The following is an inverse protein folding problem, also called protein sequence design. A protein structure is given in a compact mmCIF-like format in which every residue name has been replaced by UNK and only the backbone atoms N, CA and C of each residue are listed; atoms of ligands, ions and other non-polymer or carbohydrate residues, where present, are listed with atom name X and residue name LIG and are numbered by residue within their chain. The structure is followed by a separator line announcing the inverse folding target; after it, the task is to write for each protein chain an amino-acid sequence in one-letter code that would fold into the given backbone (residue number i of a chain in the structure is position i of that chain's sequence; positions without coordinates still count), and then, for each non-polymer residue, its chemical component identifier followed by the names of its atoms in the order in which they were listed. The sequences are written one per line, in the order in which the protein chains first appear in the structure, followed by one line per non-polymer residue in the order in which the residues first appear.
data_IF_052643422068
#
_entry.id   IF_052643422068
#
_cell.length_a   1.000
_cell.length_b   1.000
_cell.length_c   1.000
_cell.angle_alpha   90.00
_cell.angle_beta   90.00
_cell.angle_gamma   90.00
#
_symmetry.space_group_name_H-M   'P 1'
#
loop_
_entity.id
_entity.type
_entity.pdbx_description
1 polymer ?
#
# COMPACT_ATOMS: atom_id res chain seq x y z
N UNK A 1 0.10 -26.17 25.18
CA UNK A 1 -1.37 -25.85 24.95
C UNK A 1 -1.31 -25.67 22.83
N UNK A 2 -2.07 -26.80 22.35
CA UNK A 2 -2.15 -26.82 20.89
C UNK A 2 -3.47 -25.19 20.79
N UNK A 3 -2.88 -24.07 20.31
CA UNK A 3 -3.33 -22.91 19.83
C UNK A 3 -5.40 -24.12 19.19
N UNK A 4 -5.99 -23.65 19.31
CA UNK A 4 -7.73 -24.16 18.81
C UNK A 4 -7.76 -22.70 17.70
N UNK A 5 -6.99 -23.25 16.35
CA UNK A 5 -7.07 -21.91 15.32
C UNK A 5 -8.47 -22.10 14.88
N UNK A 6 -9.01 -23.07 14.71
CA UNK A 6 -10.50 -22.81 14.29
C UNK A 6 -11.56 -22.13 15.20
N UNK A 7 -11.31 -22.29 16.54
CA UNK A 7 -12.37 -21.22 17.65
C UNK A 7 -11.76 -19.78 17.07
N UNK A 8 -10.62 -19.43 16.65
CA UNK A 8 -9.80 -18.11 16.41
C UNK A 8 -10.52 -17.56 14.95
N UNK A 9 -10.64 -18.81 14.57
CA UNK A 9 -11.24 -18.35 13.19
C UNK A 9 -13.00 -17.86 13.39
N UNK A 10 -13.48 -18.82 13.85
CA UNK A 10 -14.68 -18.31 13.94
C UNK A 10 -15.07 -17.11 14.92
N UNK A 11 -14.39 -16.83 16.23
CA UNK A 11 -14.41 -15.50 16.67
C UNK A 11 -14.04 -14.59 15.73
N UNK A 12 -13.01 -14.38 14.80
CA UNK A 12 -12.83 -13.37 13.65
C UNK A 12 -14.17 -13.07 13.04
N UNK A 13 -14.77 -14.02 12.73
CA UNK A 13 -15.77 -13.93 11.65
C UNK A 13 -17.12 -13.71 12.84
N UNK A 14 -17.26 -13.98 13.58
CA UNK A 14 -18.38 -13.51 14.58
C UNK A 14 -17.89 -11.83 15.05
N UNK A 15 -16.72 -11.27 15.14
CA UNK A 15 -16.27 -9.90 15.47
C UNK A 15 -16.06 -9.27 14.16
N UNK A 16 -16.37 -9.80 12.78
CA UNK A 16 -16.67 -9.07 11.99
C UNK A 16 -17.89 -8.90 11.12
N UNK A 17 -18.73 -9.80 11.27
CA UNK A 17 -20.13 -9.83 11.14
C UNK A 17 -20.72 -8.40 12.30
N UNK A 18 -20.37 -8.29 13.32
CA UNK A 18 -20.72 -7.67 14.35
C UNK A 18 -20.40 -6.12 14.03
N UNK A 19 -19.17 -6.35 13.51
CA UNK A 19 -19.10 -4.74 13.02
C UNK A 19 -19.91 -4.35 11.62
N UNK A 20 -20.02 -5.08 10.80
CA UNK A 20 -20.92 -5.18 9.26
C UNK A 20 -22.28 -4.69 9.74
N UNK A 21 -22.55 -5.61 10.63
CA UNK A 21 -24.32 -5.27 10.87
C UNK A 21 -24.30 -4.04 12.10
N UNK A 22 -23.60 -4.20 13.11
CA UNK A 22 -24.23 -3.49 14.09
C UNK A 22 -23.63 -1.98 13.59
N UNK A 23 -22.67 -1.90 13.20
CA UNK A 23 -22.14 -0.53 13.13
C UNK A 23 -21.94 -0.23 11.53
N UNK A 24 -22.13 -0.68 10.68
CA UNK A 24 -21.94 -0.52 9.06
C UNK A 24 -23.13 -1.23 8.15
N UNK A 25 -24.08 -0.93 8.90
CA UNK A 25 -25.15 -2.12 8.25
C UNK A 25 -25.85 -1.36 6.88
N UNK A 26 -25.29 -0.42 6.62
CA UNK A 26 -25.90 0.71 4.94
C UNK A 26 -24.53 0.47 4.31
N UNK A 27 -23.25 -0.34 4.75
CA UNK A 27 -22.29 0.04 3.57
C UNK A 27 -22.34 -1.13 2.68
N UNK A 28 -22.85 -0.75 1.78
CA UNK A 28 -23.19 -1.65 0.45
C UNK A 28 -21.88 -1.76 -0.55
N UNK A 29 -21.31 -2.82 -0.44
CA UNK A 29 -20.38 -2.76 -1.83
C UNK A 29 -18.94 -2.77 -1.13
N UNK A 30 -18.84 -2.56 0.35
CA UNK A 30 -17.32 -2.80 1.27
C UNK A 30 -17.69 -4.15 1.18
N UNK A 31 -16.25 -4.95 0.73
CA UNK A 31 -16.24 -6.85 0.69
C UNK A 31 -16.35 -6.98 2.21
N UNK A 32 -16.58 -8.18 2.74
CA UNK A 32 -16.49 -8.71 3.99
C UNK A 32 -14.34 -9.04 4.43
N UNK A 33 -13.98 -9.11 5.20
CA UNK A 33 -12.39 -9.08 5.13
C UNK A 33 -12.44 -11.07 5.02
N UNK A 34 -11.53 -10.94 4.52
CA UNK A 34 -10.71 -12.82 4.21
C UNK A 34 -9.58 -12.93 5.56
N UNK A 35 -10.27 -13.72 6.39
CA UNK A 35 -9.03 -13.82 7.77
C UNK A 35 -8.49 -15.05 7.03
N UNK A 36 -6.84 -14.65 7.19
CA UNK A 36 -5.97 -16.08 7.17
C UNK A 36 -5.10 -16.14 8.66
N UNK A 37 -4.85 -16.97 9.26
CA UNK A 37 -3.89 -17.70 10.69
C UNK A 37 -2.62 -17.98 9.73
N UNK A 38 -1.54 -17.32 10.40
CA UNK A 38 -0.38 -17.47 9.46
C UNK A 38 -0.03 -18.50 10.36
N UNK A 39 1.03 -19.25 9.91
CA UNK A 39 1.73 -20.21 10.50
C UNK A 39 3.59 -19.72 11.05
N UNK A 40 3.83 -20.43 12.22
CA UNK A 40 5.15 -20.28 12.54
C UNK A 40 6.26 -19.84 11.92
N UNK A 41 6.08 -20.75 10.65
CA UNK A 41 7.46 -20.03 9.12
C UNK A 41 6.75 -19.40 8.21
N UNK A 42 5.90 -18.86 8.23
CA UNK A 42 5.14 -17.95 7.43
C UNK A 42 6.54 -16.25 7.87
N UNK A 43 6.65 -15.52 7.23
CA UNK A 43 7.65 -14.35 7.41
C UNK A 43 6.95 -12.76 8.42
N UNK A 44 5.80 -13.50 7.99
CA UNK A 44 4.71 -12.08 9.04
C UNK A 44 4.20 -12.88 10.65
N UNK A 45 4.38 -13.79 10.74
CA UNK A 45 3.82 -14.75 11.48
C UNK A 45 3.98 -13.73 12.72
N UNK A 46 5.16 -13.42 13.47
CA UNK A 46 5.20 -12.18 14.43
C UNK A 46 4.63 -10.60 14.69
N UNK A 47 4.20 -10.47 13.40
CA UNK A 47 3.62 -8.88 13.44
C UNK A 47 2.23 -9.41 12.50
N UNK A 48 1.97 -9.99 12.67
CA UNK A 48 0.51 -10.21 11.21
C UNK A 48 0.78 -9.36 9.70
N UNK A 49 -0.56 -9.47 9.36
CA UNK A 49 -0.32 -8.63 7.34
C UNK A 49 -1.92 -7.96 7.55
N UNK A 50 -1.96 -6.79 7.21
CA UNK A 50 -3.52 -6.19 6.96
C UNK A 50 -3.34 -5.56 5.75
N UNK A 51 -4.02 -5.33 4.72
CA UNK A 51 -3.86 -4.84 3.70
C UNK A 51 -5.41 -5.32 3.05
N UNK A 52 -5.51 -4.43 1.33
CA UNK A 52 -5.62 -3.98 0.98
C UNK A 52 -5.76 -4.68 -0.84
N UNK A 53 -5.82 -5.70 -1.54
CA UNK A 53 -5.52 -6.21 -2.93
C UNK A 53 -6.54 -4.95 -3.72
N UNK A 54 -5.71 -4.29 -4.48
CA UNK A 54 -6.46 -2.74 -5.64
C UNK A 54 -6.60 -4.10 -6.87
N UNK A 55 -7.39 -5.12 -6.69
CA UNK A 55 -7.83 -5.75 -7.85
C UNK A 55 -9.17 -5.57 -8.43
N UNK A 56 -9.94 -6.29 -9.15
CA UNK A 56 -11.27 -6.21 -9.49
C UNK A 56 -12.17 -6.35 -7.93
N UNK A 57 -11.83 -7.12 -7.11
CA UNK A 57 -12.51 -7.19 -5.83
C UNK A 57 -12.42 -6.17 -4.93
N UNK A 58 -11.20 -5.33 -4.45
CA UNK A 58 -10.74 -4.46 -3.61
C UNK A 58 -11.02 -5.31 -2.43
N UNK A 59 -10.16 -6.34 -2.41
CA UNK A 59 -10.77 -7.36 -1.16
C UNK A 59 -9.75 -6.99 -0.14
N UNK A 60 -10.41 -6.89 1.49
CA UNK A 60 -9.89 -6.93 2.80
C UNK A 60 -8.75 -7.65 3.14
N UNK A 61 -8.00 -8.03 3.80
CA UNK A 61 -7.18 -9.63 4.24
C UNK A 61 -6.44 -8.98 5.59
N UNK A 62 -7.09 -9.74 6.28
CA UNK A 62 -6.63 -9.56 7.83
C UNK A 62 -5.67 -11.19 8.17
N UNK A 63 -4.53 -11.20 8.09
CA UNK A 63 -3.51 -12.03 7.91
C UNK A 63 -3.30 -12.06 9.63
N UNK A 64 -3.73 -12.65 10.45
CA UNK A 64 -2.93 -12.79 11.87
C UNK A 64 -1.95 -13.87 12.09
N UNK A 65 -1.04 -13.41 12.90
CA UNK A 65 0.05 -13.98 13.39
C UNK A 65 0.25 -14.43 14.24
N UNK A 66 0.46 -14.43 15.82
CA UNK A 66 0.82 -14.75 16.81
C UNK A 66 -0.56 -13.87 17.69
N UNK A 67 -1.03 -15.18 17.82
CA UNK A 67 -2.30 -14.87 18.54
C UNK A 67 -2.49 -14.41 20.18
N UNK A 68 -3.18 -14.01 20.87
CA UNK A 68 -3.17 -13.30 21.62
C UNK A 68 -4.19 -14.60 22.33
N UNK A 69 -3.72 -14.90 24.31
CA UNK A 69 -4.16 -16.08 24.77
C UNK A 69 -5.83 -15.86 25.23
N UNK A 70 -6.46 -14.55 25.06
CA UNK A 70 -7.84 -14.35 25.30
C UNK A 70 -8.75 -14.05 24.02
N UNK A 71 -9.27 -14.73 23.73
CA UNK A 71 -10.08 -15.05 22.67
C UNK A 71 -11.10 -13.45 22.94
N UNK A 72 -11.62 -12.90 24.02
CA UNK A 72 -12.02 -11.39 23.49
C UNK A 72 -11.25 -10.19 23.83
N UNK A 73 -9.73 -10.70 23.81
CA UNK A 73 -8.71 -9.36 23.41
C UNK A 73 -8.48 -9.80 21.56
N UNK A 74 -8.58 -10.85 21.42
CA UNK A 74 -8.56 -11.19 19.90
C UNK A 74 -9.81 -10.62 19.08
N UNK A 75 -10.78 -10.65 19.99
CA UNK A 75 -12.17 -10.33 18.95
C UNK A 75 -12.27 -8.98 19.19
N UNK A 76 -11.64 -8.06 20.04
CA UNK A 76 -11.57 -6.47 20.11
C UNK A 76 -10.58 -6.31 18.93
N UNK A 77 -9.45 -6.60 18.72
CA UNK A 77 -8.46 -6.48 18.15
C UNK A 77 -8.95 -6.60 16.30
N UNK A 78 -9.92 -7.91 16.57
CA UNK A 78 -10.51 -8.04 14.85
C UNK A 78 -11.67 -6.88 14.69
N UNK A 79 -12.30 -6.47 15.75
CA UNK A 79 -13.09 -5.35 14.87
C UNK A 79 -12.34 -4.16 14.78
N UNK A 80 -11.50 -3.77 16.02
CA UNK A 80 -10.41 -2.38 15.32
C UNK A 80 -9.96 -2.81 14.03
N UNK A 81 -9.78 -3.44 13.70
CA UNK A 81 -8.79 -3.98 12.19
C UNK A 81 -9.71 -3.75 11.46
N UNK A 82 -11.15 -4.85 11.52
CA UNK A 82 -11.66 -4.44 10.73
C UNK A 82 -12.04 -2.80 10.26
N UNK A 83 -12.66 -2.12 11.11
CA UNK A 83 -13.06 -0.65 11.69
C UNK A 83 -12.12 0.08 10.63
N UNK A 84 -11.25 -0.28 10.64
CA UNK A 84 -9.64 0.72 10.11
C UNK A 84 -9.95 0.37 8.54
N UNK A 85 -9.90 -0.94 8.21
CA UNK A 85 -9.89 -1.64 6.61
C UNK A 85 -11.39 -1.10 6.39
N UNK A 86 -12.14 -1.01 7.12
CA UNK A 86 -13.56 -0.17 6.38
C UNK A 86 -13.44 1.57 6.26
N UNK A 87 -12.99 2.13 7.07
CA UNK A 87 -13.09 3.62 7.33
C UNK A 87 -12.13 4.00 5.82
N UNK A 88 -10.93 3.22 5.40
CA UNK A 88 -10.38 3.37 4.06
C UNK A 88 -10.99 3.61 2.45
N UNK A 89 -12.40 2.70 3.30
CA UNK A 89 -12.92 3.02 2.20
C UNK A 89 -14.48 4.17 2.19
N UNK A 90 -14.56 4.56 3.42
CA UNK A 90 -15.14 5.56 3.45
C UNK A 90 -15.16 6.82 4.51
N UNK A 91 -14.54 6.96 4.74
CA UNK A 91 -13.63 8.41 5.45
C UNK A 91 -12.75 8.82 4.53
N UNK A 92 -11.10 8.42 4.45
CA UNK A 92 -10.44 8.53 3.17
C UNK A 92 -10.76 7.64 2.17
N UNK A 93 -11.62 8.41 1.16
CA UNK A 93 -12.07 7.62 0.17
C UNK A 93 -10.46 6.85 -0.75
N UNK A 94 -9.83 5.87 -0.59
CA UNK A 94 -9.43 5.13 -1.45
C UNK A 94 -10.59 4.90 -2.80
N UNK A 95 -11.55 6.00 -3.44
CA UNK A 95 -11.69 6.23 -4.55
C UNK A 95 -9.94 6.17 -5.28
N UNK A 96 -9.91 5.37 -6.27
CA UNK A 96 -8.49 5.23 -7.53
C UNK A 96 -8.13 7.00 -7.40
N UNK A 97 -8.87 7.69 -7.53
CA UNK A 97 -9.24 9.00 -7.77
C UNK A 97 -8.56 10.02 -6.95
N UNK A 98 -8.88 9.83 -5.60
CA UNK A 98 -8.28 10.91 -4.23
C UNK A 98 -7.01 10.15 -4.07
N UNK A 99 -6.62 8.62 -4.03
CA UNK A 99 -5.32 8.17 -3.85
C UNK A 99 -4.15 8.42 -5.03
N UNK A 100 -4.44 8.21 -6.31
CA UNK A 100 -3.70 9.04 -6.83
C UNK A 100 -3.31 10.52 -7.05
N UNK A 101 -4.41 11.11 -6.60
CA UNK A 101 -4.60 12.76 -6.25
C UNK A 101 -3.49 12.95 -5.02
N UNK A 102 -3.55 12.40 -4.26
CA UNK A 102 -2.91 12.25 -3.01
C UNK A 102 -1.20 11.83 -2.96
N UNK A 103 -0.96 10.79 -4.29
CA UNK A 103 0.07 10.22 -4.51
C UNK A 103 1.01 11.07 -5.41
N UNK A 104 0.23 12.10 -6.39
CA UNK A 104 0.53 13.32 -7.01
C UNK A 104 1.53 14.30 -6.43
N UNK A 105 0.46 14.67 -5.66
CA UNK A 105 0.45 15.81 -4.12
C UNK A 105 2.04 15.46 -3.89
N UNK A 106 2.35 14.62 -2.92
CA UNK A 106 3.27 14.20 -2.65
C UNK A 106 4.46 13.95 -3.66
N UNK A 107 4.43 13.77 -4.74
CA UNK A 107 5.12 13.40 -5.73
C UNK A 107 5.66 15.23 -5.96
N UNK A 108 4.79 15.97 -6.45
CA UNK A 108 4.96 16.93 -6.76
C UNK A 108 5.92 18.34 -5.65
N UNK A 109 5.39 17.59 -4.50
CA UNK A 109 6.18 18.02 -3.61
C UNK A 109 7.36 17.88 -3.03
N UNK A 110 7.70 16.49 -3.82
CA UNK A 110 8.90 15.61 -3.32
C UNK A 110 9.84 16.55 -5.29
N UNK A 111 9.58 16.71 -6.20
CA UNK A 111 10.04 17.07 -7.35
C UNK A 111 10.06 18.71 -7.47
N UNK A 112 9.58 18.96 -7.00
CA UNK A 112 9.55 20.78 -6.55
C UNK A 112 10.71 21.29 -5.40
N UNK A 113 10.89 20.75 -4.21
CA UNK A 113 11.35 21.08 -3.13
C UNK A 113 12.65 20.11 -2.57
N UNK A 114 12.60 18.60 -2.88
CA UNK A 114 13.50 17.62 -2.38
C UNK A 114 14.33 16.64 -3.80
N UNK A 115 13.72 16.85 -4.49
CA UNK A 115 14.32 15.52 -6.07
C UNK A 115 15.81 15.56 -5.79
N UNK A 116 17.07 16.79 -5.09
CA UNK A 116 18.23 16.07 -4.78
C UNK A 116 18.69 15.34 -4.19
N UNK A 117 17.14 14.56 -3.13
CA UNK A 117 17.56 13.37 -2.28
C UNK A 117 17.86 12.37 -2.63
N UNK A 118 17.72 12.09 -4.31
CA UNK A 118 17.60 10.47 -4.90
C UNK A 118 16.79 9.77 -4.30
N UNK A 119 15.87 10.30 -3.49
CA UNK A 119 14.79 9.00 -3.10
C UNK A 119 13.53 8.73 -4.40
N UNK A 120 13.65 7.11 -4.43
CA UNK A 120 12.68 6.11 -5.21
C UNK A 120 11.61 6.63 -4.90
N UNK A 121 10.87 7.89 -5.10
CA UNK A 121 9.64 8.38 -4.44
C UNK A 121 8.08 7.93 -5.61
N UNK A 122 8.92 6.95 -6.24
CA UNK A 122 7.46 5.92 -6.39
C UNK A 122 6.74 5.21 -5.51
N UNK A 123 7.71 4.64 -5.05
CA UNK A 123 7.80 3.63 -4.10
C UNK A 123 6.93 4.57 -2.70
N UNK A 124 8.49 5.28 -2.04
CA UNK A 124 8.10 6.33 -0.92
C UNK A 124 6.72 7.16 -1.18
N UNK A 125 5.94 7.54 -2.05
CA UNK A 125 4.63 7.83 -2.19
C UNK A 125 3.97 7.30 -2.00
N UNK A 126 3.83 5.67 -2.00
CA UNK A 126 2.64 5.25 -1.41
C UNK A 126 2.50 5.10 0.05
N UNK A 127 3.65 5.15 0.88
CA UNK A 127 3.68 4.85 2.37
C UNK A 127 3.22 6.00 3.06
N UNK A 128 3.90 7.03 2.50
CA UNK A 128 3.49 8.67 2.51
C UNK A 128 2.42 8.70 2.96
N UNK A 129 1.46 8.34 2.04
CA UNK A 129 0.10 8.71 1.65
C UNK A 129 -0.63 7.37 3.07
N UNK A 130 -0.56 6.73 2.86
CA UNK A 130 -0.66 6.08 4.03
C UNK A 130 -0.86 6.62 5.32
N UNK A 131 0.50 6.47 5.53
CA UNK A 131 0.82 7.21 6.62
C UNK A 131 -0.12 8.44 7.20
N UNK A 132 -0.71 9.43 6.48
CA UNK A 132 -1.23 10.39 5.87
C UNK A 132 -2.88 9.81 6.45
N UNK A 133 -3.80 9.15 5.51
CA UNK A 133 -4.51 8.39 5.63
C UNK A 133 -5.05 7.37 6.88
N UNK A 134 -4.20 6.96 7.51
CA UNK A 134 -3.83 6.11 8.82
C UNK A 134 -4.27 7.34 9.83
N UNK A 135 -3.28 8.21 10.18
CA UNK A 135 -3.81 9.77 10.89
C UNK A 135 -4.68 9.64 11.03
N UNK A 136 -6.06 10.35 9.81
CA UNK A 136 -7.19 10.52 9.58
C UNK A 136 -8.11 9.25 10.01
N UNK A 137 -8.43 8.14 9.47
CA UNK A 137 -8.61 6.81 9.95
C UNK A 137 -8.36 6.44 11.48
N UNK A 138 -7.53 6.21 11.76
CA UNK A 138 -7.61 5.77 13.48
C UNK A 138 -7.79 7.38 14.02
N UNK A 139 -7.72 8.26 13.74
CA UNK A 139 -8.53 9.57 14.56
C UNK A 139 -10.25 9.18 14.38
N UNK A 140 -10.05 8.80 13.37
CA UNK A 140 -12.01 8.99 13.25
C UNK A 140 -12.39 7.94 14.29
N UNK A 141 -11.54 6.62 14.43
CA UNK A 141 -12.06 5.67 15.11
C UNK A 141 -11.91 5.53 16.67
N UNK A 142 -10.99 5.97 16.60
CA UNK A 142 -10.48 6.58 18.17
C UNK A 142 -11.78 7.46 18.98
N UNK A 143 -12.47 8.45 18.03
CA UNK A 143 -13.47 9.56 18.46
C UNK A 143 -14.70 8.78 18.79
N UNK A 144 -14.71 7.45 17.99
CA UNK A 144 -16.30 6.45 18.37
C UNK A 144 -15.70 5.29 19.48
N UNK A 145 -14.38 4.69 19.62
CA UNK A 145 -14.11 3.50 19.79
C UNK A 145 -12.72 3.69 20.89
N UNK A 146 -12.43 4.89 21.44
CA UNK A 146 -11.36 4.99 22.08
C UNK A 146 -10.45 4.70 23.01
N UNK A 147 -10.98 3.54 23.61
CA UNK A 147 -10.40 2.72 24.52
C UNK A 147 -9.50 1.60 23.77
N UNK A 148 -10.66 0.55 22.75
CA UNK A 148 -10.11 -0.03 21.73
C UNK A 148 -9.22 0.44 20.81
N UNK A 149 -9.20 1.74 20.17
CA UNK A 149 -8.11 1.84 19.50
C UNK A 149 -6.68 2.46 19.82
N UNK A 150 -7.05 3.02 21.24
CA UNK A 150 -6.09 3.19 22.12
C UNK A 150 -5.16 1.88 22.58
N UNK A 151 -5.70 0.50 22.53
CA UNK A 151 -5.06 -0.42 23.37
C UNK A 151 -4.41 -0.79 21.74
N UNK A 152 -4.96 -1.03 20.74
CA UNK A 152 -4.95 -1.94 19.58
C UNK A 152 -3.06 -0.97 18.71
N UNK A 153 -3.43 0.54 19.02
CA UNK A 153 -2.25 1.21 18.43
C UNK A 153 -1.16 0.82 19.13
N UNK A 154 -1.17 0.88 20.70
CA UNK A 154 0.29 0.87 21.25
C UNK A 154 0.84 -0.75 21.12
N UNK A 155 -0.36 -1.72 20.81
CA UNK A 155 -0.40 -3.24 20.66
C UNK A 155 0.93 -3.13 19.39
N UNK A 156 0.07 -2.69 18.66
CA UNK A 156 0.69 -2.31 17.45
C UNK A 156 2.73 -1.99 17.32
N UNK A 157 2.76 -0.63 18.24
CA UNK A 157 3.78 -0.10 18.25
C UNK A 157 4.52 -1.15 19.07
N UNK A 158 4.64 -1.95 19.58
CA UNK A 158 5.47 -3.06 20.71
C UNK A 158 5.46 -3.91 19.41
N UNK A 159 4.37 -4.64 18.72
CA UNK A 159 4.76 -5.81 17.92
C UNK A 159 5.89 -5.19 17.07
N UNK A 160 5.87 -4.07 16.45
CA UNK A 160 6.49 -3.32 15.82
C UNK A 160 8.61 -3.11 15.98
N UNK A 161 8.45 -2.88 15.24
CA UNK A 161 10.38 -1.99 15.70
C UNK A 161 10.38 -1.29 16.61
N UNK A 162 11.38 -1.27 17.35
CA UNK A 162 11.49 -0.17 18.66
C UNK A 162 11.15 0.84 17.59
N UNK A 163 9.93 1.71 18.00
CA UNK A 163 9.75 2.92 17.18
C UNK A 163 10.49 3.87 18.09
N UNK A 164 10.20 4.50 19.41
CA UNK A 164 11.24 5.33 19.98
C UNK A 164 12.71 5.31 19.56
N UNK A 165 13.63 4.61 19.19
CA UNK A 165 14.75 4.24 18.26
C UNK A 165 14.91 4.52 17.54
N UNK A 166 13.46 4.75 16.59
CA UNK A 166 13.69 5.25 15.00
C UNK A 166 13.87 6.86 14.75
N UNK A 167 14.60 6.93 13.15
CA UNK A 167 14.38 8.28 12.78
C UNK A 167 12.87 9.30 13.63
N UNK A 168 13.56 10.37 13.31
CA UNK A 168 12.08 11.57 13.42
C UNK A 168 11.21 11.25 12.46
N UNK A 169 10.93 11.57 11.05
CA UNK A 169 10.68 10.81 9.88
C UNK A 169 9.47 9.68 10.04
N UNK A 170 10.13 8.67 10.79
CA UNK A 170 9.14 7.70 10.83
C UNK A 170 8.53 7.36 12.71
N UNK A 171 8.90 8.06 13.16
CA UNK A 171 7.96 9.07 14.55
C UNK A 171 6.82 9.74 13.93
N UNK A 172 7.03 10.38 12.94
CA UNK A 172 6.48 11.41 12.51
C UNK A 172 4.68 10.88 12.54
N UNK A 173 4.24 10.11 12.27
CA UNK A 173 2.95 9.25 12.22
C UNK A 173 2.34 9.22 13.41
N UNK A 174 2.60 8.46 14.49
CA UNK A 174 2.28 7.51 15.56
C UNK A 174 2.31 9.47 16.58
N UNK A 175 3.68 10.07 16.78
CA UNK A 175 3.67 11.57 17.44
C UNK A 175 2.43 12.00 17.09
N UNK A 176 1.99 12.24 15.70
CA UNK A 176 0.76 13.13 15.32
C UNK A 176 -0.37 12.68 15.96
N UNK A 177 -0.86 11.28 15.76
CA UNK A 177 -1.92 10.44 16.61
C UNK A 177 -1.85 11.21 17.69
N UNK A 178 -0.65 10.73 18.90
CA UNK A 178 -0.61 10.68 19.98
C UNK A 178 -0.82 12.50 20.31
N UNK A 179 -0.48 13.82 19.67
CA UNK A 179 -0.71 14.80 19.69
C UNK A 179 -2.22 14.68 19.57
N UNK A 180 -2.95 14.37 18.83
CA UNK A 180 -4.15 14.56 18.32
C UNK A 180 -5.32 13.80 19.25
N UNK A 181 -4.69 12.91 19.57
CA UNK A 181 -5.41 12.29 20.81
C UNK A 181 -5.13 12.23 22.79
N UNK A 182 -4.39 13.13 22.37
CA UNK A 182 -3.77 13.74 24.20
C UNK A 182 -4.08 12.12 25.05
N UNK A 183 -3.03 11.36 24.49
CA UNK A 183 -2.93 10.17 25.58
C UNK A 183 -1.44 9.73 24.82
N UNK A 184 -1.12 8.79 25.77
CA UNK A 184 0.30 8.33 25.07
C UNK A 184 -0.04 6.78 24.85
N UNK A 185 0.91 6.48 23.73
CA UNK A 185 1.43 5.90 23.02
C UNK A 185 2.90 5.02 23.35
N UNK A 186 3.28 5.22 23.93
CA UNK A 186 4.32 4.85 24.71
C UNK A 186 5.69 5.23 23.95
N UNK A 187 5.93 6.46 23.16
CA UNK A 187 6.89 6.68 22.28
C UNK A 187 7.70 7.46 22.95
N UNK A 188 7.84 8.37 23.54
CA UNK A 188 8.42 9.18 24.87
C UNK A 188 9.48 9.98 23.85
N UNK A 189 8.95 10.33 23.24
CA UNK A 189 9.79 11.17 22.68
C UNK A 189 10.08 12.45 23.22
N UNK A 190 11.30 13.25 23.39
CA UNK A 190 11.76 14.09 24.07
C UNK A 190 12.34 15.78 23.79
N UNK A 191 12.29 15.29 22.30
CA UNK A 191 12.93 16.53 20.76
C UNK A 191 11.47 17.40 21.80
N UNK A 192 12.04 18.93 21.81
CA UNK A 192 10.91 19.75 21.99
C UNK A 192 10.62 20.56 20.68
N UNK A 193 11.53 20.72 19.66
CA UNK A 193 11.38 21.17 18.27
C UNK A 193 10.99 20.39 17.59
N UNK A 194 11.00 18.87 17.95
CA UNK A 194 10.47 17.98 17.02
C UNK A 194 8.66 18.08 17.25
N UNK A 195 8.76 17.86 18.71
CA UNK A 195 7.12 17.90 19.23
C UNK A 195 5.94 18.96 19.25
N UNK A 196 7.04 20.02 19.35
CA UNK A 196 6.20 21.28 18.56
C UNK A 196 5.97 21.74 17.01
N UNK A 197 6.79 20.58 15.93
CA UNK A 197 6.46 20.76 14.46
C UNK A 197 5.15 19.36 14.80
N UNK A 198 5.16 18.25 15.22
CA UNK A 198 4.22 17.73 15.71
C UNK A 198 2.43 18.00 16.02
N UNK A 199 2.96 18.86 17.21
CA UNK A 199 1.65 19.54 17.33
C UNK A 199 1.29 20.74 16.35
N UNK A 200 1.95 21.35 15.89
CA UNK A 200 1.40 22.29 14.56
C UNK A 200 0.98 21.11 13.43
N UNK A 201 1.30 20.43 13.21
CA UNK A 201 0.60 18.90 12.16
C UNK A 201 -0.49 18.54 12.81
N UNK A 202 -0.54 18.10 14.22
CA UNK A 202 -2.05 17.85 14.78
C UNK A 202 -2.96 18.72 14.71
N UNK A 203 -2.62 20.11 15.03
CA UNK A 203 -3.50 21.41 14.50
C UNK A 203 -4.27 21.77 13.54
N UNK A 204 -3.10 21.77 12.47
CA UNK A 204 -3.42 21.44 10.72
C UNK A 204 -4.29 20.67 10.62
N UNK A 205 -4.12 19.21 10.80
CA UNK A 205 -5.27 17.70 10.85
C UNK A 205 -6.17 18.02 11.00
N UNK A 206 -6.32 18.87 12.46
CA UNK A 206 -7.98 18.88 13.31
C UNK A 206 -8.71 20.23 12.69
N UNK A 207 -7.89 21.22 12.32
CA UNK A 207 -8.61 22.78 12.02
C UNK A 207 -9.81 22.81 11.69
N UNK A 208 -10.40 22.04 10.62
CA UNK A 208 -11.86 21.85 10.00
C UNK A 208 -12.62 20.57 9.96
N UNK A 209 -11.92 20.15 11.42
CA UNK A 209 -12.19 18.10 11.68
C UNK A 209 -11.43 17.52 10.70
N UNK A 210 -11.49 16.39 11.47
CA UNK A 210 -10.29 15.33 10.83
C UNK A 210 -10.55 14.45 9.37
N UNK A 211 -12.16 14.32 9.17
CA UNK A 211 -13.02 14.48 8.05
C UNK A 211 -13.23 15.22 7.08
N UNK A 212 -12.68 16.16 7.22
CA UNK A 212 -12.75 17.29 6.26
C UNK A 212 -11.76 16.69 4.94
N UNK A 213 -13.05 16.08 4.15
CA UNK A 213 -12.66 15.96 2.49
C UNK A 213 -11.97 16.80 1.94
N UNK A 214 -12.08 18.16 1.84
CA UNK A 214 -11.98 19.45 1.59
C UNK A 214 -10.53 19.76 1.40
N UNK A 215 -9.87 19.26 2.60
CA UNK A 215 -8.61 19.74 3.11
C UNK A 215 -7.81 18.64 3.15
N UNK A 216 -7.95 17.64 2.40
CA UNK A 216 -7.33 16.19 2.81
C UNK A 216 -6.00 16.11 1.59
N UNK A 217 -5.85 16.74 0.60
CA UNK A 217 -5.10 17.09 -0.36
C UNK A 217 -4.01 18.36 0.47
N UNK A 218 -4.51 19.12 1.37
CA UNK A 218 -3.54 19.71 1.67
C UNK A 218 -2.83 19.36 3.11
N UNK A 219 -3.93 18.43 3.82
CA UNK A 219 -3.08 17.71 4.70
C UNK A 219 -2.02 16.71 4.69
N UNK A 220 -2.19 15.97 3.45
CA UNK A 220 -1.11 14.76 2.90
C UNK A 220 -0.07 15.89 2.04
N UNK A 221 -0.25 17.44 1.71
CA UNK A 221 0.34 17.60 0.91
C UNK A 221 1.60 18.59 2.39
N UNK A 222 1.08 18.79 3.04
CA UNK A 222 1.44 19.52 4.58
C UNK A 222 2.72 18.11 5.27
N UNK A 223 2.04 17.21 5.05
CA UNK A 223 2.75 15.67 6.00
C UNK A 223 3.97 15.34 5.40
N UNK A 224 3.49 15.27 3.56
CA UNK A 224 4.63 15.02 3.36
C UNK A 224 5.80 16.03 3.55
N UNK A 225 5.94 17.78 2.84
CA UNK A 225 6.85 18.14 3.20
C UNK A 225 7.65 18.13 4.65
N UNK A 226 6.81 18.16 5.68
CA UNK A 226 7.18 17.84 7.38
C UNK A 226 7.76 16.39 6.83
N UNK A 227 7.48 15.14 6.58
CA UNK A 227 8.26 14.12 6.02
C UNK A 227 9.98 13.83 5.89
N UNK A 228 9.60 14.97 4.51
CA UNK A 228 10.86 14.89 3.50
C UNK A 228 11.39 16.23 4.71
N UNK A 229 11.31 17.07 5.25
CA UNK A 229 12.48 18.17 6.31
C UNK A 229 13.23 16.97 7.08
N UNK A 230 12.29 16.22 7.63
CA UNK A 230 12.97 15.66 9.13
C UNK A 230 13.87 14.64 7.97
N UNK A 231 12.94 13.75 7.54
CA UNK A 231 14.37 12.93 6.54
C UNK A 231 15.06 13.31 6.36
N UNK A 232 15.73 14.43 5.51
CA UNK A 232 17.02 15.19 5.40
C UNK A 232 17.91 15.82 6.54
N UNK A 233 16.97 16.22 7.42
CA UNK A 233 17.47 16.14 9.09
C UNK A 233 18.08 14.73 9.77
N UNK A 234 17.61 13.93 9.67
CA UNK A 234 17.55 12.64 10.09
C UNK A 234 19.22 12.22 9.22
N UNK A 235 19.26 12.46 7.91
CA UNK A 235 20.65 11.75 7.21
C UNK A 235 21.54 12.50 7.24
N UNK A 236 21.21 14.16 8.33
CA UNK A 236 22.72 15.11 7.95
C UNK A 236 23.06 14.89 9.71
N UNK A 237 22.39 14.02 10.59
CA UNK A 237 23.15 14.05 12.10
C UNK A 237 22.87 12.43 12.43
N UNK A 238 23.46 11.53 12.11
CA UNK A 238 23.49 9.76 12.16
C UNK A 238 23.74 9.87 13.59
N UNK A 239 24.35 9.88 14.51
CA UNK A 239 24.31 9.98 15.42
C UNK A 239 22.63 10.25 16.67
N UNK A 240 22.37 10.79 16.21
CA UNK A 240 20.58 10.69 16.80
C UNK A 240 19.66 9.23 15.76
N UNK A 241 20.15 8.80 14.51
CA UNK A 241 19.95 7.37 14.21
C UNK A 241 20.57 5.93 14.24
N UNK A 242 21.29 6.21 15.24
CA UNK A 242 22.05 4.87 15.11
C UNK A 242 21.32 3.79 16.03
N UNK A 243 20.37 3.34 15.33
CA UNK A 243 20.80 1.50 15.33
C UNK A 243 19.58 1.09 14.46
N UNK A 244 19.77 0.54 13.62
CA UNK A 244 18.92 -0.48 12.76
C UNK A 244 18.05 0.43 11.58
N UNK A 245 18.55 1.63 10.79
CA UNK A 245 17.89 2.62 9.81
C UNK A 245 18.06 2.01 8.14
N UNK A 246 18.78 0.53 8.32
CA UNK A 246 19.29 0.21 7.12
C UNK A 246 18.42 -1.28 6.48
N UNK A 247 16.94 -1.19 7.18
CA UNK A 247 16.63 -1.78 6.53
C UNK A 247 15.21 -0.84 5.66
N UNK A 248 15.07 -0.39 4.41
CA UNK A 248 14.00 0.52 4.12
C UNK A 248 12.90 -0.72 4.36
N UNK A 249 12.14 0.61 5.52
CA UNK A 249 11.01 0.20 6.11
C UNK A 249 9.72 -0.05 5.62
N UNK A 250 10.02 -0.22 3.45
CA UNK A 250 9.53 -0.45 2.96
C UNK A 250 9.08 -2.04 3.23
N UNK A 251 8.55 -2.62 3.92
CA UNK A 251 8.32 -4.02 4.25
C UNK A 251 7.28 -4.95 5.27
N UNK A 252 6.98 -3.69 5.71
CA UNK A 252 5.39 -4.04 7.53
C UNK A 252 4.75 -3.08 7.70
N UNK A 253 4.07 -1.92 7.02
CA UNK A 253 3.09 -1.13 6.33
C UNK A 253 2.43 -1.79 5.41
N UNK A 254 1.15 -2.31 5.75
CA UNK A 254 0.48 -3.03 4.33
C UNK A 254 1.13 -2.46 2.86
N UNK A 255 1.76 -3.51 2.20
CA UNK A 255 2.24 -2.97 0.84
C UNK A 255 1.32 -3.26 -0.26
N UNK A 256 0.32 -1.92 -0.22
CA UNK A 256 -0.24 -1.86 -1.51
C UNK A 256 0.49 -1.63 -2.74
N UNK A 257 0.94 -3.53 -2.89
CA UNK A 257 1.10 -3.83 -4.56
C UNK A 257 0.39 -3.13 -5.48
N UNK A 258 0.93 -2.06 -5.72
CA UNK A 258 0.64 -1.44 -7.44
C UNK A 258 1.22 -2.33 -8.29
N UNK A 259 0.24 -2.78 -8.74
CA UNK A 259 0.05 -3.75 -10.35
C UNK A 259 -0.08 -2.49 -11.21
N UNK A 260 0.78 -2.20 -12.39
CA UNK A 260 0.68 -1.12 -13.10
C UNK A 260 0.10 -1.64 -14.50
N UNK A 261 -0.46 -0.95 -14.93
CA UNK A 261 -1.65 -1.38 -16.30
C UNK A 261 -0.49 -1.99 -17.05
N UNK A 262 -0.75 -3.30 -17.39
CA UNK A 262 -0.28 -3.57 -19.27
C UNK A 262 -1.36 -3.37 -19.88
N UNK A 263 -1.30 -2.99 -21.31
CA UNK A 263 -2.11 -3.05 -22.09
C UNK A 263 -1.50 -3.28 -23.41
N UNK A 264 -1.90 -4.01 -24.10
CA UNK A 264 -2.94 -4.58 -24.62
C UNK A 264 -2.36 -5.99 -25.77
N UNK A 265 -3.01 -6.93 -25.74
CA UNK A 265 -2.93 -8.35 -26.68
C UNK A 265 -2.16 -8.44 -27.71
N UNK A 266 -1.66 -9.69 -27.72
CA UNK A 266 -1.65 -10.18 -28.93
C UNK A 266 -2.22 -12.13 -28.45
N UNK A 267 -3.25 -12.35 -29.34
CA UNK A 267 -3.66 -13.63 -29.44
C UNK A 267 -3.00 -14.46 -30.95
N UNK A 268 -3.30 -15.72 -30.49
CA UNK A 268 -3.12 -16.90 -31.77
C UNK A 268 -1.45 -17.26 -31.34
N UNK A 269 -1.38 -18.67 -30.94
CA UNK A 269 -2.67 -19.50 -30.94
C UNK A 269 -2.45 -21.37 -31.04
N UNK A 270 -2.93 -22.26 -30.80
CA UNK A 270 -3.00 -23.52 -31.26
C UNK A 270 -3.05 -24.74 -29.84
N UNK A 271 -4.79 -25.46 -30.07
CA UNK A 271 -4.36 -26.42 -29.52
C UNK A 271 -2.82 -27.67 -29.54
N UNK A 272 -3.07 -28.57 -28.34
CA UNK A 272 -2.23 -29.61 -28.67
C UNK A 272 -2.36 -30.26 -27.22
N UNK A 273 -2.73 -31.89 -27.25
CA UNK A 273 -3.30 -32.80 -26.55
C UNK A 273 -2.30 -33.39 -25.50
N UNK A 274 -2.45 -34.29 -23.96
CA UNK A 274 -1.89 -35.38 -23.12
C UNK A 274 -0.82 -35.80 -23.84
N UNK A 275 -0.19 -36.13 -22.50
CA UNK A 275 0.18 -37.01 -22.23
C UNK A 275 1.27 -37.33 -21.30
N UNK A 276 1.09 -38.28 -20.30
CA UNK A 276 1.78 -39.12 -18.39
C UNK A 276 3.27 -39.35 -19.10
N UNK A 277 3.68 -39.32 -18.11
CA UNK A 277 4.95 -40.15 -17.30
C UNK A 277 6.34 -39.94 -17.41
N UNK A 278 7.49 -39.95 -16.70
CA UNK A 278 8.89 -40.82 -16.63
C UNK A 278 9.85 -40.12 -16.26
N UNK A 279 9.92 -40.69 -14.86
CA UNK A 279 11.25 -41.54 -14.30
C UNK A 279 12.48 -40.46 -14.57
N UNK A 280 12.83 -40.47 -13.12
CA UNK A 280 14.90 -40.64 -13.17
C UNK A 280 15.78 -40.94 -13.80
N UNK A 281 16.92 -39.59 -13.28
CA UNK A 281 18.60 -39.97 -13.85
C UNK A 281 19.26 -38.57 -14.01
N UNK A 282 19.90 -39.11 -12.72
CA UNK A 282 21.63 -38.84 -12.34
C UNK A 282 22.55 -37.59 -12.87
N UNK A 283 22.79 -37.33 -11.61
CA UNK A 283 24.38 -36.59 -11.48
C UNK A 283 25.59 -36.97 -12.97
N UNK A 284 26.22 -35.86 -13.39
CA UNK A 284 27.47 -35.68 -12.88
C UNK A 284 28.25 -34.30 -14.17
N UNK A 285 29.21 -33.10 -13.39
CA UNK A 285 30.37 -32.77 -13.94
C UNK A 285 30.26 -32.08 -14.35
N UNK A 286 31.00 -30.67 -14.76
CA UNK A 286 32.02 -30.19 -15.28
C UNK A 286 32.21 -29.97 -16.17
N UNK A 287 32.38 -28.89 -17.38
CA UNK A 287 33.35 -28.36 -18.38
C UNK A 287 33.66 -27.25 -19.38
N UNK A 288 34.18 -26.06 -18.73
CA UNK A 288 34.96 -24.98 -19.71
C UNK A 288 34.60 -24.50 -20.56
N UNK A 289 35.40 -22.74 -21.02
CA UNK A 289 35.36 -21.86 -21.43
C UNK A 289 35.62 -21.92 -22.76
N UNK A 290 34.74 -21.02 -23.47
CA UNK A 290 35.11 -20.39 -24.66
C UNK A 290 35.69 -21.19 -26.40
N UNK A 291 36.03 -20.15 -27.12
CA UNK A 291 35.55 -18.56 -27.50
C UNK A 291 34.87 -18.71 -28.66
N UNK A 292 34.59 -16.97 -28.72
CA UNK A 292 34.40 -16.05 -29.76
C UNK A 292 34.65 -16.77 -31.21
N UNK A 293 33.74 -16.52 -32.72
CA UNK A 293 34.05 -15.85 -33.42
C UNK A 293 33.56 -15.44 -34.43
N UNK A 294 33.51 -14.54 -35.29
CA UNK A 294 33.02 -13.58 -36.14
C UNK A 294 33.07 -14.32 -37.62
N UNK A 295 32.11 -14.00 -38.48
CA UNK A 295 32.15 -13.93 -39.94
C UNK A 295 32.47 -14.50 -41.25
N UNK A 296 31.41 -14.30 -42.22
CA UNK A 296 31.43 -15.26 -43.64
C UNK A 296 30.54 -14.29 -43.92
N UNK A 297 31.20 -13.33 -44.80
CA UNK A 297 29.87 -12.39 -46.04
C UNK A 297 29.54 -13.43 -47.53
N UNK A 298 28.58 -12.96 -47.91
CA UNK A 298 28.33 -13.45 -49.33
C UNK A 298 27.54 -14.04 -50.00
N UNK A 299 26.53 -14.46 -51.02
CA UNK A 299 26.37 -14.52 -52.22
C UNK A 299 24.57 -14.72 -51.86
N UNK A 300 23.91 -14.48 -52.94
CA UNK A 300 23.84 -13.89 -54.57
C UNK A 300 22.47 -13.19 -54.88
N UNK A 301 22.28 -12.60 -55.89
CA UNK A 301 21.12 -12.09 -56.14
C UNK A 301 20.46 -12.70 -56.97
N UNK A 302 18.56 -12.80 -57.13
CA UNK A 302 18.19 -12.88 -58.15
C UNK A 302 16.89 -11.73 -58.45
N UNK A 303 17.09 -11.03 -59.24
CA UNK A 303 15.82 -10.03 -59.52
C UNK A 303 14.82 -10.88 -60.38
N UNK A 304 13.58 -10.46 -59.92
CA UNK A 304 12.58 -10.02 -60.97
C UNK A 304 11.15 -9.38 -60.89
N UNK A 305 10.51 -8.96 -61.34
CA UNK A 305 10.18 -8.01 -62.19
C UNK A 305 8.97 -6.97 -62.28
N UNK A 306 9.23 -5.60 -62.49
CA UNK A 306 8.21 -4.84 -63.48
C UNK A 306 6.77 -4.54 -62.94
N UNK A 307 6.33 -3.20 -62.69
CA UNK A 307 4.76 -2.51 -63.13
C UNK A 307 3.76 -2.64 -63.23
N UNK A 308 2.46 -2.08 -62.73
CA UNK A 308 2.62 -0.44 -62.95
C UNK A 308 1.19 -0.05 -62.87
N UNK A 309 1.26 1.39 -62.52
CA UNK A 309 0.06 2.31 -63.04
C UNK A 309 -1.52 2.59 -62.34
N UNK A 310 -1.45 3.14 -61.84
CA UNK A 310 -3.01 5.21 -61.80
C UNK A 310 -4.26 4.21 -62.36
N UNK A 311 -5.05 4.68 -61.89
CA UNK A 311 -6.42 6.15 -62.12
C UNK A 311 -7.40 5.46 -60.98
N UNK A 312 -8.02 7.52 -60.64
CA UNK A 312 -9.23 7.61 -60.91
C UNK A 312 -10.23 7.31 -61.24
N UNK A 313 -11.46 8.07 -60.85
CA UNK A 313 -12.02 8.85 -60.14
C UNK A 313 -13.61 8.83 -59.74
N UNK A 314 -14.20 9.09 -58.65
CA UNK A 314 -15.13 10.55 -58.58
C UNK A 314 -16.85 10.21 -59.38
N UNK A 315 -17.60 10.04 -58.33
CA UNK A 315 -19.29 10.33 -58.70
C UNK A 315 -19.77 10.56 -57.45
N UNK A 316 -20.18 12.20 -56.75
CA UNK A 316 -21.75 12.91 -57.27
C UNK A 316 -22.43 12.50 -56.42
N UNK A 317 -23.23 12.62 -55.51
CA UNK A 317 -24.59 12.33 -54.72
C UNK A 317 -25.80 13.21 -55.76
N UNK A 318 -26.82 13.36 -55.23
CA UNK A 318 -27.78 14.43 -54.72
C UNK A 318 -28.31 15.04 -53.61
N UNK A 319 -28.33 16.43 -53.33
CA UNK A 319 -29.57 17.21 -52.35
C UNK A 319 -31.11 16.66 -52.43
N UNK A 320 -31.97 16.91 -51.83
CA UNK A 320 -32.75 17.67 -50.77
C UNK A 320 -33.39 17.25 -49.37
N UNK A 321 -34.20 18.00 -48.47
CA UNK A 321 -34.99 19.59 -48.82
C UNK A 321 -35.32 19.49 -47.11
N UNK A 322 -35.11 20.59 -46.47
CA UNK A 322 -35.53 21.21 -45.57
C UNK A 322 -36.90 22.04 -46.31
N UNK A 323 -37.99 22.15 -45.23
CA UNK A 323 -39.35 22.75 -45.59
C UNK A 323 -40.26 22.35 -44.30
N UNK A 324 -40.23 23.09 -42.90
CA UNK A 324 -41.28 24.12 -42.24
C UNK A 324 -40.77 24.72 -41.37
#
# INVERSE_FOLDING_TARGET
MSIDIETYRLKAQEAIEYVFVKEYHNSLGIPMPIVKMLLPDDANYSTGQYYITIDKTWQIHLNFGKLPISYHEFQNEVKVLTRHEIEHYMCCPFDVITHFRMLKRIRDVYYKHFSHLGINIKYACGAISNQAADIIVDTKNYYRHSKETLKSEIDWIKIGANISACPRHCKLMFLTKEAIWKEDLGINETDPEFLKIVHQLADSFTKNGIEDKSSFLDKVEEYAEIFFKLYVEDQKNPQQSSQQGSQQQSGQQGSQQQSGQQGPQQQSGQQGSQQQSGQQGSQQQSGQQGPQQQSGQQGSQQQSGQQGSQQQSGQQGPQQQSGQ
#
